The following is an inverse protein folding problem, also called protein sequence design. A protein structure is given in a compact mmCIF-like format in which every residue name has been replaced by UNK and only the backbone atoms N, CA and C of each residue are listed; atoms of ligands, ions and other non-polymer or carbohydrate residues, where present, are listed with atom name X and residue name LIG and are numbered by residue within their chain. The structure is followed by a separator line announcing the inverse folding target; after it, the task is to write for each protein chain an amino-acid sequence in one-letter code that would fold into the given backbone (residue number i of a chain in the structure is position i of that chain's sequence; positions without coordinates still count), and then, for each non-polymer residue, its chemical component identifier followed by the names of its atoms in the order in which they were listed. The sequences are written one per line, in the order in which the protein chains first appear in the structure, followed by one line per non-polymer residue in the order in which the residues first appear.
data_IF_994069246021
#
_entry.id   IF_994069246021
#
_cell.length_a   1.000
_cell.length_b   1.000
_cell.length_c   1.000
_cell.angle_alpha   90.00
_cell.angle_beta   90.00
_cell.angle_gamma   90.00
#
_symmetry.space_group_name_H-M   'P 1'
#
loop_
_entity.id
_entity.type
_entity.pdbx_description
1 polymer ?
#
# COMPACT_ATOMS: atom_id res chain seq x y z
N UNK A 1 -76.25 52.57 41.74
CA UNK A 1 -75.51 53.32 41.06
C UNK A 1 -73.77 52.16 41.23
N UNK A 2 -74.32 51.21 40.40
CA UNK A 2 -72.41 50.39 40.63
C UNK A 2 -72.04 50.56 38.74
N UNK A 3 -70.26 51.27 39.32
CA UNK A 3 -69.50 51.33 37.97
C UNK A 3 -68.91 50.27 37.95
N UNK A 4 -68.90 49.80 36.87
CA UNK A 4 -68.15 48.87 36.76
C UNK A 4 -66.63 49.09 36.07
N UNK A 5 -65.79 48.67 36.60
CA UNK A 5 -64.19 49.07 36.60
C UNK A 5 -63.70 47.92 35.18
N UNK A 6 -63.90 48.52 34.21
CA UNK A 6 -62.77 47.48 32.93
C UNK A 6 -61.38 47.29 33.54
N UNK A 7 -60.91 46.42 33.78
CA UNK A 7 -59.77 45.58 34.12
C UNK A 7 -59.34 46.02 32.57
N UNK A 8 -58.07 46.80 31.89
CA UNK A 8 -57.28 46.72 30.64
C UNK A 8 -56.37 45.40 31.26
N UNK A 9 -56.58 44.06 30.49
CA UNK A 9 -54.93 43.38 30.63
C UNK A 9 -54.47 43.52 29.50
N UNK A 10 -53.39 44.31 30.13
CA UNK A 10 -51.82 44.52 29.21
C UNK A 10 -51.46 42.98 28.76
N UNK A 11 -51.36 43.74 27.37
CA UNK A 11 -50.19 42.42 26.86
C UNK A 11 -49.07 42.27 26.88
N UNK A 12 -48.88 41.47 28.13
CA UNK A 12 -46.95 41.27 28.51
C UNK A 12 -46.42 40.79 27.03
N UNK A 13 -45.90 41.62 26.22
CA UNK A 13 -44.91 41.38 24.86
C UNK A 13 -44.09 40.33 25.68
N UNK A 14 -44.01 38.52 25.15
CA UNK A 14 -43.45 37.74 25.22
C UNK A 14 -42.29 38.29 24.63
N UNK A 15 -41.56 38.79 24.90
CA UNK A 15 -40.12 39.11 24.06
C UNK A 15 -39.30 38.00 24.67
N UNK A 16 -39.17 36.93 24.02
CA UNK A 16 -38.20 35.87 23.64
C UNK A 16 -36.73 36.12 23.82
N UNK A 17 -36.13 35.90 25.13
CA UNK A 17 -34.47 35.61 24.85
C UNK A 17 -34.02 35.40 23.91
N UNK A 18 -33.18 36.72 23.87
CA UNK A 18 -32.53 37.16 22.61
C UNK A 18 -31.50 35.36 22.68
N UNK A 19 -30.99 34.39 22.95
CA UNK A 19 -30.71 33.33 22.93
C UNK A 19 -31.56 32.29 22.15
N UNK A 20 -33.15 32.28 22.08
CA UNK A 20 -33.89 31.66 21.70
C UNK A 20 -33.94 32.17 20.19
N UNK A 21 -33.92 33.25 20.27
CA UNK A 21 -33.81 34.07 18.97
C UNK A 21 -32.91 33.54 18.14
N UNK A 22 -32.01 33.15 18.84
CA UNK A 22 -30.68 33.47 18.34
C UNK A 22 -30.53 31.75 17.79
N UNK A 23 -30.78 30.66 18.39
CA UNK A 23 -30.75 29.46 17.91
C UNK A 23 -31.90 29.06 17.06
N UNK A 24 -33.29 29.59 16.64
CA UNK A 24 -34.09 29.96 15.83
C UNK A 24 -33.51 30.12 14.51
N UNK A 25 -32.89 31.90 14.40
CA UNK A 25 -32.40 32.03 13.36
C UNK A 25 -31.43 31.14 12.77
N UNK A 26 -30.37 30.47 13.15
CA UNK A 26 -29.27 29.53 13.24
C UNK A 26 -29.67 28.20 12.83
N UNK A 27 -30.94 27.77 13.40
CA UNK A 27 -31.88 26.31 12.90
C UNK A 27 -32.27 26.92 11.25
N UNK A 28 -32.97 28.17 10.93
CA UNK A 28 -33.64 28.54 9.91
C UNK A 28 -32.55 28.41 8.88
N UNK A 29 -31.51 29.17 9.11
CA UNK A 29 -30.02 29.27 8.04
C UNK A 29 -29.41 28.03 7.83
N UNK A 30 -29.46 27.29 8.71
CA UNK A 30 -28.69 25.63 8.54
C UNK A 30 -29.69 24.86 8.22
N UNK A 31 -31.27 24.92 7.77
CA UNK A 31 -32.56 24.17 7.16
C UNK A 31 -31.51 24.95 5.79
N UNK A 32 -32.28 26.19 5.06
CA UNK A 32 -31.98 26.79 4.05
C UNK A 32 -30.63 26.33 3.60
N UNK A 33 -29.70 26.32 4.07
CA UNK A 33 -28.05 25.97 3.17
C UNK A 33 -28.01 24.31 3.70
N UNK A 34 -28.91 23.39 3.65
CA UNK A 34 -28.81 22.40 4.22
C UNK A 34 -27.68 21.47 2.85
N UNK A 35 -28.59 21.93 1.91
CA UNK A 35 -27.71 21.22 0.66
C UNK A 35 -26.61 21.72 0.72
N UNK A 36 -26.44 23.16 0.90
CA UNK A 36 -24.50 23.63 0.53
C UNK A 36 -23.84 22.87 1.74
N UNK A 37 -24.17 22.95 2.90
CA UNK A 37 -23.89 22.11 3.88
C UNK A 37 -23.41 21.04 3.80
N UNK A 38 -23.95 20.31 3.32
CA UNK A 38 -24.20 18.71 2.77
C UNK A 38 -22.42 18.49 1.82
N UNK A 39 -23.01 19.75 0.64
CA UNK A 39 -22.08 19.94 -0.54
C UNK A 39 -20.89 20.10 0.12
N UNK A 40 -20.31 21.02 0.83
CA UNK A 40 -19.43 21.54 1.69
C UNK A 40 -18.51 20.58 2.31
N UNK A 41 -19.33 19.56 2.99
CA UNK A 41 -18.87 18.38 3.45
C UNK A 41 -18.32 17.01 2.81
N UNK A 42 -18.99 16.82 1.82
CA UNK A 42 -18.78 15.92 0.79
C UNK A 42 -17.74 15.80 0.19
N UNK A 43 -17.40 17.26 -0.18
CA UNK A 43 -15.78 18.13 -0.93
C UNK A 43 -15.02 17.74 -0.02
N UNK A 44 -14.82 18.40 1.24
CA UNK A 44 -14.02 18.21 2.39
C UNK A 44 -13.96 16.52 2.64
N UNK A 45 -14.20 15.84 2.67
CA UNK A 45 -14.19 14.81 2.63
C UNK A 45 -13.49 13.88 1.61
N UNK A 46 -14.13 14.10 0.53
CA UNK A 46 -13.41 13.66 -0.98
C UNK A 46 -12.16 14.24 -1.10
N UNK A 47 -11.85 15.87 -0.44
CA UNK A 47 -10.18 16.18 -0.20
C UNK A 47 -9.07 15.38 0.61
N UNK A 48 -9.78 14.66 1.58
CA UNK A 48 -9.06 14.45 2.91
C UNK A 48 -9.45 13.05 2.21
N UNK A 49 -10.15 12.02 1.16
CA UNK A 49 -9.59 10.80 0.67
C UNK A 49 -8.45 10.97 -0.31
N UNK A 50 -8.62 12.21 -0.94
CA UNK A 50 -7.71 12.35 -2.20
C UNK A 50 -6.39 12.47 -1.84
N UNK A 51 -6.17 13.16 -0.47
CA UNK A 51 -4.96 13.67 0.10
C UNK A 51 -4.45 12.33 0.36
N UNK A 52 -5.13 11.31 1.18
CA UNK A 52 -5.06 10.22 2.25
C UNK A 52 -4.23 9.27 0.92
N UNK A 53 -4.92 9.13 -0.37
CA UNK A 53 -4.69 8.17 -1.36
C UNK A 53 -3.17 8.35 -2.19
N UNK A 54 -3.14 9.83 -2.36
CA UNK A 54 -1.48 10.64 -3.11
C UNK A 54 -0.67 10.59 -2.04
N UNK A 55 -1.02 10.41 -0.47
CA UNK A 55 -0.18 10.29 0.31
C UNK A 55 0.54 8.81 0.31
N UNK A 56 -0.50 7.92 0.78
CA UNK A 56 0.04 6.60 0.14
C UNK A 56 0.93 6.18 -1.32
N UNK A 57 0.29 6.71 -2.19
CA UNK A 57 1.44 6.83 -3.19
C UNK A 57 2.51 7.15 -3.49
N UNK A 58 2.76 7.97 -3.08
CA UNK A 58 3.92 8.71 -2.40
C UNK A 58 4.82 8.14 -1.49
N UNK A 59 4.48 7.34 -0.69
CA UNK A 59 5.20 6.86 0.28
C UNK A 59 5.55 5.23 -0.45
N UNK A 60 4.54 4.62 -1.27
CA UNK A 60 4.72 3.49 -2.05
C UNK A 60 6.06 3.37 -3.03
N UNK A 61 6.10 4.89 -3.75
CA UNK A 61 6.86 4.97 -4.78
C UNK A 61 8.41 5.28 -4.14
N UNK A 62 8.11 6.11 -3.16
CA UNK A 62 9.47 6.71 -2.50
C UNK A 62 10.27 5.28 -1.77
N UNK A 63 9.16 3.91 -1.55
CA UNK A 63 9.52 2.70 -0.85
C UNK A 63 10.51 1.89 -2.00
N UNK A 64 9.80 1.84 -3.15
CA UNK A 64 10.63 1.13 -4.32
C UNK A 64 11.39 1.85 -5.24
N UNK A 65 11.60 2.91 -4.77
CA UNK A 65 12.85 3.84 -5.46
C UNK A 65 14.12 3.70 -4.59
N UNK A 66 13.97 3.01 -3.02
CA UNK A 66 15.10 3.70 -2.33
C UNK A 66 15.99 2.48 -2.33
N UNK A 67 17.24 2.92 -2.08
CA UNK A 67 18.48 1.56 -2.37
C UNK A 67 19.04 1.71 -0.88
N UNK A 68 20.09 1.00 -0.67
CA UNK A 68 20.34 0.30 0.55
C UNK A 68 20.44 1.40 1.51
N UNK A 69 21.33 2.66 1.12
CA UNK A 69 21.78 3.61 1.81
C UNK A 69 20.50 4.57 2.63
N UNK A 70 18.77 4.47 1.94
CA UNK A 70 17.99 4.98 2.32
C UNK A 70 17.09 4.14 3.63
N UNK A 71 17.41 2.47 3.22
CA UNK A 71 16.77 1.75 4.04
C UNK A 71 17.82 1.61 5.83
N UNK A 72 19.21 1.75 5.20
CA UNK A 72 20.26 1.87 6.56
C UNK A 72 19.39 3.21 7.47
N UNK A 73 18.82 4.17 6.87
CA UNK A 73 18.25 5.42 7.84
C UNK A 73 16.70 5.60 8.13
N UNK A 74 15.99 4.12 7.67
CA UNK A 74 14.92 4.17 8.42
C UNK A 74 14.63 3.81 9.61
N UNK A 75 13.63 3.81 10.32
CA UNK A 75 13.48 3.61 11.76
C UNK A 75 12.81 1.69 11.42
N UNK A 76 12.24 1.50 12.29
CA UNK A 76 11.91 0.23 12.41
C UNK A 76 10.94 -0.07 11.93
N UNK A 77 9.70 0.97 12.29
CA UNK A 77 8.41 0.96 11.43
C UNK A 77 8.72 1.28 10.00
N UNK A 78 9.52 2.35 9.79
CA UNK A 78 9.18 2.34 8.41
C UNK A 78 10.04 1.08 7.92
N UNK A 79 11.06 0.58 8.00
CA UNK A 79 11.45 -1.01 7.61
C UNK A 79 10.54 -2.14 7.56
N UNK A 80 9.41 -2.55 8.70
CA UNK A 80 8.23 -3.08 8.42
C UNK A 80 7.18 -2.55 6.94
N UNK A 81 6.94 -1.12 6.90
CA UNK A 81 6.38 -0.83 5.93
C UNK A 81 6.71 -0.78 4.70
N UNK A 82 7.61 -1.04 4.55
CA UNK A 82 8.83 -1.36 3.63
C UNK A 82 8.89 -2.48 3.13
N UNK A 83 8.88 -3.03 4.13
CA UNK A 83 8.93 -4.57 3.49
C UNK A 83 7.54 -5.35 3.30
N UNK A 84 6.44 -4.21 4.09
CA UNK A 84 5.18 -4.95 3.64
C UNK A 84 4.73 -4.58 2.43
N UNK A 85 5.22 -3.02 2.07
CA UNK A 85 5.19 -2.99 0.08
C UNK A 85 6.03 -4.11 -0.29
N UNK A 86 7.07 -4.31 -0.35
CA UNK A 86 8.43 -5.11 -1.33
C UNK A 86 6.72 -6.12 -1.55
N UNK A 87 6.43 -7.02 0.02
CA UNK A 87 6.21 -8.36 -0.55
C UNK A 87 4.31 -8.18 -0.95
N UNK A 88 3.79 -6.66 -1.15
CA UNK A 88 2.61 -6.57 -1.78
C UNK A 88 3.23 -6.72 -3.74
N UNK A 89 4.30 -6.10 -4.23
CA UNK A 89 5.00 -6.30 -5.47
C UNK A 89 4.97 -7.56 -5.40
N UNK A 90 5.84 -8.23 -4.63
CA UNK A 90 5.96 -9.64 -5.22
C UNK A 90 4.68 -10.69 -4.72
N UNK A 91 3.63 -9.59 -5.03
CA UNK A 91 2.20 -10.43 -5.16
C UNK A 91 1.82 -11.60 -3.92
N UNK A 92 1.67 -10.89 -2.54
CA UNK A 92 1.51 -11.73 -1.58
C UNK A 92 0.43 -10.22 -0.46
N UNK A 93 -0.75 -10.81 -0.14
CA UNK A 93 -1.21 -10.22 0.28
C UNK A 93 -1.06 -9.85 1.86
N UNK A 94 -0.01 -8.52 2.00
CA UNK A 94 1.10 -8.49 3.19
C UNK A 94 0.56 -7.65 3.61
N UNK A 95 0.21 -7.35 5.47
CA UNK A 95 -0.02 -6.32 5.86
C UNK A 95 1.02 -6.43 7.53
N UNK A 96 1.25 -5.10 8.14
CA UNK A 96 2.11 -5.37 9.50
C UNK A 96 1.07 -5.42 10.57
N UNK A 97 1.44 -5.99 11.79
CA UNK A 97 0.98 -6.25 13.09
C UNK A 97 1.17 -5.10 13.63
N UNK A 98 0.32 -5.53 14.98
CA UNK A 98 -0.07 -3.97 15.80
C UNK A 98 1.22 -4.11 15.95
N UNK A 99 2.17 -2.60 16.54
CA UNK A 99 2.93 -1.98 17.02
C UNK A 99 3.50 -3.21 18.71
N UNK A 100 2.09 -3.28 19.41
CA UNK A 100 2.37 -4.39 20.53
C UNK A 100 1.22 -5.25 20.44
N UNK A 101 1.88 -6.26 21.35
CA UNK A 101 1.50 -7.58 21.19
C UNK A 101 1.75 -8.44 19.96
N UNK A 102 2.71 -7.71 19.21
CA UNK A 102 2.96 -8.97 17.93
C UNK A 102 3.59 -9.88 18.10
N UNK A 103 3.71 -10.40 19.16
CA UNK A 103 4.54 -12.14 19.40
C UNK A 103 5.17 -12.49 18.59
N UNK A 104 6.54 -11.49 18.15
CA UNK A 104 7.47 -11.89 17.14
C UNK A 104 7.38 -11.75 15.79
N UNK A 105 5.94 -11.13 15.30
CA UNK A 105 6.03 -11.36 13.91
C UNK A 105 6.05 -9.28 13.78
N UNK A 106 6.46 -8.54 12.35
CA UNK A 106 6.17 -7.14 12.13
C UNK A 106 4.88 -7.35 11.22
N UNK A 107 5.41 -8.52 10.06
CA UNK A 107 4.80 -8.07 8.83
C UNK A 107 3.82 -10.34 8.94
N UNK A 108 2.73 -9.96 8.43
CA UNK A 108 2.40 -11.43 7.98
C UNK A 108 1.98 -11.33 6.01
N UNK A 109 1.90 -12.08 5.73
CA UNK A 109 1.77 -12.39 4.16
C UNK A 109 0.88 -13.40 4.01
N UNK A 110 0.72 -13.40 2.83
CA UNK A 110 -0.21 -14.46 2.51
C UNK A 110 -0.03 -14.84 0.82
N UNK A 111 -0.01 -15.63 0.25
CA UNK A 111 0.24 -16.40 -1.33
C UNK A 111 -0.22 -17.59 -1.57
N UNK A 112 -1.17 -17.68 -2.53
CA UNK A 112 -1.72 -18.92 -2.80
C UNK A 112 -1.66 -20.09 -1.95
N UNK A 113 -2.91 -19.40 -1.00
CA UNK A 113 -3.24 -20.40 0.52
C UNK A 113 -1.98 -20.57 1.80
N UNK A 114 -0.89 -20.22 1.12
CA UNK A 114 0.33 -20.02 2.44
C UNK A 114 0.30 -18.49 2.99
N UNK A 115 0.52 -18.69 4.61
CA UNK A 115 0.57 -17.56 5.01
C UNK A 115 2.34 -18.06 5.99
N UNK A 116 2.80 -16.44 6.10
CA UNK A 116 4.18 -16.36 6.37
C UNK A 116 4.11 -15.81 6.86
N UNK A 117 4.48 -15.42 8.26
CA UNK A 117 4.83 -14.71 9.48
C UNK A 117 6.52 -13.94 9.29
N UNK A 118 7.01 -12.86 9.29
CA UNK A 118 8.06 -12.14 9.57
C UNK A 118 8.34 -11.31 10.43
N UNK A 119 9.76 -11.20 10.64
CA UNK A 119 10.39 -10.67 11.42
C UNK A 119 11.54 -9.82 10.93
N UNK A 120 11.30 -7.97 11.32
CA UNK A 120 11.90 -7.30 10.44
C UNK A 120 12.94 -6.70 11.78
N UNK A 121 14.66 -7.13 11.17
CA UNK A 121 15.38 -6.00 11.82
C UNK A 121 16.20 -5.40 11.54
N UNK A 122 16.20 -3.94 11.53
CA UNK A 122 16.71 -2.83 11.07
C UNK A 122 17.88 -2.14 11.46
N UNK A 123 18.92 -3.12 11.80
CA UNK A 123 20.23 -2.82 12.35
C UNK A 123 21.41 -2.71 11.74
N UNK A 124 22.28 -2.13 12.33
CA UNK A 124 23.23 -1.71 11.87
C UNK A 124 24.81 -3.17 11.93
N UNK A 125 24.14 -3.62 13.16
CA UNK A 125 24.80 -4.53 13.98
C UNK A 125 24.37 -6.08 13.34
N UNK A 126 25.06 -7.32 13.62
CA UNK A 126 24.55 -8.92 13.15
C UNK A 126 23.98 -9.04 14.16
N UNK A 127 21.90 -9.71 13.65
CA UNK A 127 21.60 -10.32 13.89
C UNK A 127 21.76 -11.64 14.50
N UNK A 128 21.13 -12.06 16.10
CA UNK A 128 21.58 -12.85 16.93
C UNK A 128 20.40 -13.63 16.93
N UNK A 129 20.36 -15.01 17.91
CA UNK A 129 19.04 -15.97 18.03
C UNK A 129 18.23 -15.25 18.02
N UNK A 130 17.86 -14.20 18.93
CA UNK A 130 16.46 -13.94 19.49
C UNK A 130 15.66 -13.37 18.40
N UNK A 131 16.02 -13.04 17.06
CA UNK A 131 15.58 -12.88 15.89
C UNK A 131 14.74 -14.34 15.66
N UNK A 132 15.19 -15.14 15.57
CA UNK A 132 14.78 -16.36 14.89
C UNK A 132 13.50 -17.18 16.21
N UNK A 133 14.08 -16.98 17.30
CA UNK A 133 13.44 -16.94 18.34
C UNK A 133 12.05 -16.24 18.40
N UNK A 134 11.84 -15.31 17.92
CA UNK A 134 10.76 -14.33 17.59
C UNK A 134 10.06 -15.46 17.32
N UNK A 135 10.31 -15.34 15.98
CA UNK A 135 9.76 -15.72 14.95
C UNK A 135 8.98 -17.34 14.75
N UNK A 136 10.01 -18.19 15.11
CA UNK A 136 9.67 -19.32 15.68
C UNK A 136 8.09 -19.10 16.20
N UNK A 137 8.43 -18.44 17.85
CA UNK A 137 6.96 -18.32 18.55
C UNK A 137 5.51 -17.53 17.35
N UNK A 138 5.89 -16.56 16.61
CA UNK A 138 5.22 -16.09 15.92
C UNK A 138 4.53 -17.04 14.75
N UNK A 139 5.58 -18.05 14.41
CA UNK A 139 4.68 -19.18 13.15
C UNK A 139 3.60 -19.82 14.17
N UNK A 140 4.23 -20.50 15.53
CA UNK A 140 3.06 -20.97 16.47
C UNK A 140 1.36 -20.33 16.55
N UNK A 141 1.72 -18.79 17.03
CA UNK A 141 0.75 -18.36 17.52
C UNK A 141 -0.08 -17.89 16.24
N UNK A 142 0.78 -17.23 15.57
CA UNK A 142 -0.07 -17.23 13.98
C UNK A 142 -1.24 -18.06 12.92
N UNK A 143 -0.10 -19.22 13.70
CA UNK A 143 -0.99 -20.50 12.74
C UNK A 143 -0.24 -20.23 11.09
N UNK A 144 1.23 -20.13 11.19
CA UNK A 144 1.57 -19.83 10.04
C UNK A 144 2.85 -21.14 9.23
N UNK A 145 2.15 -21.09 7.79
CA UNK A 145 2.80 -22.21 7.03
C UNK A 145 4.58 -22.17 7.19
N UNK A 146 5.10 -20.72 7.03
CA UNK A 146 6.49 -20.23 7.11
C UNK A 146 6.74 -18.77 7.91
N UNK A 147 7.71 -19.35 8.30
CA UNK A 147 8.56 -18.26 9.13
C UNK A 147 9.55 -17.74 8.93
N UNK A 148 10.06 -16.54 8.83
CA UNK A 148 11.38 -15.28 7.84
C UNK A 148 11.62 -14.28 8.79
N UNK A 149 13.09 -14.43 9.16
CA UNK A 149 13.65 -13.06 9.63
C UNK A 149 14.11 -11.93 8.29
N UNK A 150 14.01 -11.30 8.10
CA UNK A 150 14.62 -9.93 7.16
C UNK A 150 15.29 -9.18 8.69
N UNK A 151 16.82 -8.57 7.49
CA UNK A 151 17.51 -7.55 8.31
C UNK A 151 17.86 -7.15 7.04
N UNK A 152 18.60 -5.74 7.38
CA UNK A 152 19.31 -4.60 7.01
C UNK A 152 20.88 -4.88 7.04
N UNK A 153 21.26 -5.87 7.95
CA UNK A 153 22.34 -6.00 7.94
C UNK A 153 22.54 -7.70 7.78
N UNK A 154 23.74 -8.77 8.88
CA UNK A 154 23.95 -9.39 8.08
C UNK A 154 23.55 -10.92 9.62
N UNK A 155 23.45 -12.15 9.56
CA UNK A 155 23.18 -12.49 10.43
C UNK A 155 24.58 -13.69 11.42
N UNK A 156 24.57 -13.58 12.73
CA UNK A 156 25.65 -14.49 13.03
C UNK A 156 25.42 -16.06 12.64
N UNK A 157 26.63 -16.66 13.16
CA UNK A 157 26.38 -17.98 12.91
C UNK A 157 25.58 -19.00 13.57
N UNK A 158 25.05 -18.70 14.93
CA UNK A 158 24.31 -18.94 15.58
C UNK A 158 23.03 -18.82 15.38
N UNK A 159 22.77 -17.44 14.46
CA UNK A 159 21.62 -17.43 14.19
C UNK A 159 21.05 -18.15 12.88
N UNK A 160 21.93 -18.64 11.90
CA UNK A 160 22.16 -19.22 10.93
C UNK A 160 21.73 -20.35 11.33
N UNK A 161 22.70 -21.32 12.11
CA UNK A 161 22.14 -22.46 12.78
C UNK A 161 20.93 -22.86 13.29
N UNK A 162 20.69 -22.02 14.25
CA UNK A 162 19.21 -21.84 15.15
C UNK A 162 17.77 -21.92 13.79
N UNK A 163 17.58 -21.22 12.50
CA UNK A 163 17.38 -20.84 11.88
C UNK A 163 16.92 -22.12 10.96
N UNK A 164 18.32 -22.84 10.54
CA UNK A 164 18.17 -23.96 10.21
C UNK A 164 17.47 -25.34 10.53
N UNK A 165 17.86 -25.29 11.66
CA UNK A 165 16.99 -26.30 12.69
C UNK A 165 15.64 -26.03 13.05
N UNK A 166 15.13 -24.52 12.67
CA UNK A 166 13.84 -23.91 13.18
C UNK A 166 13.13 -24.16 11.55
N UNK A 167 13.76 -24.48 10.75
CA UNK A 167 13.31 -24.40 9.82
C UNK A 167 12.25 -22.84 8.75
N UNK A 168 13.52 -21.64 9.26
CA UNK A 168 13.59 -20.36 9.56
C UNK A 168 14.08 -19.86 8.12
N UNK A 169 13.44 -19.19 7.32
CA UNK A 169 14.04 -18.42 6.22
C UNK A 169 14.64 -17.46 6.27
N UNK A 170 16.14 -16.80 6.05
CA UNK A 170 16.82 -15.56 6.57
C UNK A 170 17.33 -14.84 5.13
N UNK A 171 16.64 -13.81 5.22
CA UNK A 171 17.15 -12.50 4.58
C UNK A 171 18.25 -11.76 4.69
N UNK A 172 19.17 -11.86 4.79
CA UNK A 172 20.42 -10.79 4.99
C UNK A 172 20.38 -9.64 4.15
N UNK A 173 21.42 -8.17 4.54
CA UNK A 173 21.51 -7.18 3.31
C UNK A 173 22.03 -7.72 2.06
N UNK A 174 22.89 -8.80 1.49
CA UNK A 174 22.61 -9.47 0.58
C UNK A 174 21.61 -9.60 -0.14
N UNK A 175 20.93 -10.41 0.04
CA UNK A 175 19.78 -11.26 -0.14
C UNK A 175 18.40 -10.15 -0.50
N UNK A 176 18.25 -9.30 0.96
CA UNK A 176 17.40 -8.14 0.36
C UNK A 176 17.44 -7.08 -0.63
N UNK A 177 19.05 -6.90 -0.78
CA UNK A 177 19.43 -5.97 -1.94
C UNK A 177 18.82 -6.79 -2.94
N UNK A 178 19.11 -8.05 -3.22
CA UNK A 178 18.85 -8.50 -5.05
C UNK A 178 17.58 -8.48 -4.58
N UNK A 179 16.98 -8.90 -3.97
CA UNK A 179 15.35 -8.60 -3.96
C UNK A 179 15.12 -7.54 -4.82
N UNK A 180 15.31 -6.56 -3.54
CA UNK A 180 14.96 -4.91 -4.57
C UNK A 180 15.08 -4.79 -5.70
N UNK A 181 16.22 -4.95 -6.00
CA UNK A 181 16.76 -4.87 -7.56
C UNK A 181 16.03 -5.92 -8.71
N UNK A 182 15.26 -6.74 -7.86
CA UNK A 182 14.31 -7.71 -8.85
C UNK A 182 12.77 -6.64 -8.86
N UNK A 183 12.39 -6.29 -7.73
CA UNK A 183 11.25 -5.85 -7.91
C UNK A 183 10.82 -4.27 -8.61
N UNK A 184 12.39 -3.43 -8.30
CA UNK A 184 12.64 -2.34 -9.12
C UNK A 184 12.37 -2.68 -10.23
N UNK A 185 13.32 -3.39 -11.01
CA UNK A 185 13.35 -4.29 -12.19
C UNK A 185 12.19 -4.27 -13.09
N UNK A 186 11.13 -5.21 -12.16
CA UNK A 186 9.79 -5.41 -12.59
C UNK A 186 9.15 -4.16 -12.84
N UNK A 187 9.32 -3.29 -11.57
CA UNK A 187 8.13 -2.10 -11.51
C UNK A 187 8.53 -0.96 -13.07
N UNK A 188 10.05 -1.08 -13.21
CA UNK A 188 10.08 -0.33 -14.18
C UNK A 188 9.40 -0.67 -15.59
N UNK A 189 10.04 -2.16 -16.12
CA UNK A 189 9.34 -2.61 -17.02
C UNK A 189 7.66 -2.75 -17.29
N UNK A 190 7.12 -2.78 -15.88
CA UNK A 190 5.92 -2.80 -15.74
C UNK A 190 5.14 -1.20 -16.16
N UNK A 191 5.92 -0.57 -16.01
CA UNK A 191 5.56 1.16 -16.20
C UNK A 191 5.92 1.34 -17.95
N UNK A 192 7.25 0.50 -17.93
CA UNK A 192 7.70 1.00 -19.26
C UNK A 192 6.53 0.33 -20.63
N UNK A 193 5.76 -1.07 -20.32
CA UNK A 193 4.67 -1.78 -20.84
C UNK A 193 3.61 -0.63 -20.79
N UNK A 194 3.60 1.14 -20.05
CA UNK A 194 1.89 1.58 -20.08
C UNK A 194 2.42 2.58 -21.09
N UNK A 195 3.83 2.56 -21.62
CA UNK A 195 3.56 3.84 -22.45
C UNK A 195 3.39 3.48 -23.98
N UNK A 196 2.59 4.15 -24.73
CA UNK A 196 1.86 4.03 -26.08
C UNK A 196 3.51 3.85 -26.67
N UNK A 197 4.59 4.61 -26.72
CA UNK A 197 5.73 4.56 -27.53
C UNK A 197 6.42 3.56 -27.42
N UNK A 198 6.41 3.22 -25.81
CA UNK A 198 7.50 1.37 -25.98
C UNK A 198 6.11 0.35 -26.31
N UNK A 199 4.73 0.66 -26.43
CA UNK A 199 4.06 -0.15 -27.08
C UNK A 199 3.81 -0.58 -28.75
N UNK A 200 4.23 0.31 -28.86
CA UNK A 200 4.43 1.07 -30.42
C UNK A 200 5.79 0.24 -30.91
N UNK A 201 7.15 0.76 -30.52
CA UNK A 201 8.37 0.16 -30.41
C UNK A 201 8.36 -1.36 -30.50
N UNK A 202 7.73 -2.09 -29.09
CA UNK A 202 7.55 -3.64 -29.15
C UNK A 202 6.68 -4.53 -30.12
N UNK A 203 6.40 -3.46 -30.49
CA UNK A 203 4.71 -4.42 -32.13
C UNK A 203 5.75 -3.56 -33.18
N UNK A 204 6.85 -3.03 -33.29
CA UNK A 204 7.70 -2.77 -34.54
C UNK A 204 8.78 -3.61 -34.99
N UNK A 205 8.85 -4.13 -36.57
CA UNK A 205 9.68 -5.24 -36.78
C UNK A 205 11.13 -4.35 -36.99
N UNK A 206 12.07 -5.15 -36.03
CA UNK A 206 13.47 -4.68 -36.01
C UNK A 206 14.19 -4.80 -37.36
N UNK A 207 13.64 -5.32 -38.53
CA UNK A 207 14.78 -5.54 -39.67
C UNK A 207 14.16 -5.14 -40.84
N UNK A 208 12.96 -4.34 -40.38
CA UNK A 208 12.37 -3.49 -41.85
C UNK A 208 11.00 -2.37 -41.17
N UNK A 209 11.14 -2.23 -40.34
CA UNK A 209 10.24 -1.21 -39.55
C UNK A 209 8.94 -1.52 -39.40
N UNK A 210 8.12 -2.32 -40.53
CA UNK A 210 6.80 -2.99 -40.74
C UNK A 210 6.09 -2.96 -39.09
N UNK A 211 4.77 -3.05 -39.03
CA UNK A 211 4.10 -3.65 -37.60
C UNK A 211 4.77 -5.60 -37.54
N UNK A 212 4.57 -5.39 -35.95
CA UNK A 212 4.24 -7.22 -36.04
C UNK A 212 2.66 -7.32 -35.92
N UNK A 213 2.27 -8.33 -36.46
CA UNK A 213 1.02 -9.03 -35.75
C UNK A 213 0.95 -10.36 -35.24
N UNK A 214 -0.17 -11.18 -34.86
CA UNK A 214 0.19 -12.41 -34.02
C UNK A 214 -0.37 -13.12 -35.28
N UNK A 215 0.50 -14.21 -35.03
CA UNK A 215 -0.19 -15.19 -36.16
C UNK A 215 -0.07 -16.64 -35.06
N UNK A 216 -0.70 -17.58 -35.66
CA UNK A 216 -0.79 -18.93 -35.15
C UNK A 216 0.09 -20.15 -35.57
N UNK A 217 0.86 -20.59 -35.32
CA UNK A 217 1.86 -21.67 -35.70
C UNK A 217 1.67 -22.97 -34.77
N UNK A 218 1.97 -24.00 -35.14
CA UNK A 218 1.93 -25.55 -34.62
C UNK A 218 2.35 -25.56 -32.99
N UNK A 219 3.60 -24.57 -32.63
CA UNK A 219 3.43 -24.46 -31.31
C UNK A 219 3.05 -23.36 -30.58
N UNK A 220 1.81 -22.52 -30.91
CA UNK A 220 1.59 -21.75 -30.08
C UNK A 220 1.11 -20.29 -31.07
N UNK A 221 0.66 -19.34 -30.59
CA UNK A 221 0.81 -17.82 -31.10
C UNK A 221 2.29 -17.09 -31.06
N UNK A 222 2.83 -16.55 -31.65
CA UNK A 222 3.84 -15.34 -31.81
C UNK A 222 3.68 -14.02 -33.07
N UNK A 223 4.48 -13.45 -32.31
CA UNK A 223 3.98 -12.32 -33.46
C UNK A 223 5.10 -12.56 -34.93
N UNK A 224 4.74 -12.34 -35.66
CA UNK A 224 5.44 -12.01 -36.95
C UNK A 224 5.09 -10.86 -38.11
N UNK A 225 6.33 -10.43 -38.73
CA UNK A 225 6.29 -9.64 -39.62
C UNK A 225 5.20 -9.16 -40.47
N UNK A 226 4.40 -8.51 -40.73
CA UNK A 226 3.31 -7.98 -41.55
C UNK A 226 3.72 -7.85 -42.55
N UNK A 227 4.77 -7.72 -43.07
CA UNK A 227 5.24 -7.76 -44.98
C UNK A 227 6.00 -9.06 -45.12
N UNK A 228 5.92 -10.06 -44.10
CA UNK A 228 5.84 -11.46 -44.77
C UNK A 228 4.88 -12.03 -46.48
N UNK A 229 5.78 -12.42 -47.34
CA UNK A 229 6.72 -12.84 -47.28
C UNK A 229 8.41 -12.34 -47.28
N UNK A 230 8.23 -11.22 -47.85
CA UNK A 230 9.26 -10.39 -47.77
C UNK A 230 10.20 -9.87 -46.65
N UNK A 231 9.70 -10.02 -45.81
CA UNK A 231 10.52 -10.08 -43.79
C UNK A 231 9.95 -11.04 -42.83
N UNK A 232 10.93 -12.26 -42.87
CA UNK A 232 10.77 -13.54 -42.16
C UNK A 232 10.99 -13.31 -40.42
N UNK A 233 11.06 -12.00 -40.65
CA UNK A 233 11.56 -12.02 -39.02
C UNK A 233 10.01 -12.48 -37.98
N UNK A 234 10.00 -13.22 -36.70
CA UNK A 234 9.23 -13.35 -35.65
C UNK A 234 9.73 -13.22 -34.36
N UNK A 235 9.01 -13.20 -33.56
CA UNK A 235 9.79 -12.86 -32.31
C UNK A 235 8.59 -14.15 -31.14
N UNK A 236 8.72 -15.02 -30.38
CA UNK A 236 8.27 -15.55 -29.49
C UNK A 236 7.53 -14.56 -28.62
N UNK A 237 5.77 -14.39 -27.95
CA UNK A 237 5.21 -13.97 -27.16
C UNK A 237 5.70 -14.42 -25.70
#
# INVERSE_FOLDING_TARGET
MYKKKKRKRKAEDILLPASVLGVILFGSLVKNNMKLILAVLILVFALFVYIKITRKNRTKERYLTSGMQEVDHMTGEEFEYFLCTYFKELGYKAKTTPMVNDYGADVIAYKEGEKIVIQAKRYKENVGIKAVQEVIGAKQYYKADKAMVITSSYFTPNAKNLAQSGNVDLWDRTKLKSVMQQVQGKVIIDEMKKDPEYQRLDRTCPVCGAKLIIKKGKNGSFYGCENFPDCKFTKSM
#
